data_IF_572587261660
#
_entry.id   IF_572587261660
#
_cell.length_a   1.000
_cell.length_b   1.000
_cell.length_c   1.000
_cell.angle_alpha   90.00
_cell.angle_beta   90.00
_cell.angle_gamma   90.00
#
_symmetry.space_group_name_H-M   'P 1'
#
loop_
_entity.id
_entity.type
_entity.pdbx_description
1 polymer ?
#
# COMPACT_ATOMS: atom_id res chain seq x y z
N UNK A 1 14.94 -5.38 -18.66
CA UNK A 1 14.66 -5.96 -17.37
C UNK A 1 13.50 -6.60 -16.82
N UNK A 2 13.16 -8.30 -16.81
CA UNK A 2 11.80 -8.44 -15.79
C UNK A 2 12.35 -8.82 -14.70
N UNK A 3 12.08 -7.94 -13.46
CA UNK A 3 12.33 -7.39 -12.37
C UNK A 3 12.20 -9.40 -11.15
N UNK A 4 11.34 -10.06 -11.84
CA UNK A 4 11.39 -11.35 -10.91
C UNK A 4 12.20 -12.21 -11.88
N UNK A 5 13.13 -12.19 -12.50
CA UNK A 5 13.88 -13.26 -13.10
C UNK A 5 14.93 -13.14 -13.30
N UNK A 6 15.72 -13.71 -12.62
CA UNK A 6 17.55 -13.75 -12.48
C UNK A 6 17.61 -14.56 -13.85
N UNK A 7 19.38 -13.94 -14.34
CA UNK A 7 19.67 -14.58 -15.92
C UNK A 7 20.44 -13.66 -17.20
N UNK A 8 21.39 -13.73 -17.73
CA UNK A 8 21.29 -12.96 -18.73
C UNK A 8 20.56 -13.27 -19.84
N UNK A 9 19.20 -12.79 -19.94
CA UNK A 9 18.61 -13.79 -21.15
C UNK A 9 19.11 -13.92 -22.52
N UNK A 10 18.93 -15.58 -22.61
CA UNK A 10 19.74 -15.73 -24.22
C UNK A 10 18.90 -14.55 -25.22
N UNK A 11 20.24 -14.99 -26.32
CA UNK A 11 19.86 -13.51 -27.47
C UNK A 11 18.88 -14.35 -28.72
N UNK A 12 17.93 -14.10 -28.98
CA UNK A 12 16.77 -14.42 -30.00
C UNK A 12 15.79 -15.28 -29.27
N UNK A 13 15.70 -15.54 -28.08
CA UNK A 13 14.69 -15.73 -26.95
C UNK A 13 13.85 -15.18 -26.19
N UNK A 14 11.89 -15.22 -27.23
CA UNK A 14 11.18 -14.89 -26.16
C UNK A 14 10.77 -15.94 -25.11
N UNK A 15 10.71 -15.03 -23.95
CA UNK A 15 9.95 -15.90 -22.60
C UNK A 15 8.74 -14.86 -22.37
N UNK A 16 8.20 -15.86 -21.88
CA UNK A 16 6.85 -15.03 -21.07
C UNK A 16 7.21 -14.72 -18.98
N UNK A 17 6.42 -13.85 -19.16
CA UNK A 17 6.56 -13.41 -17.87
C UNK A 17 5.39 -13.45 -17.41
N UNK A 18 5.01 -13.74 -16.07
CA UNK A 18 3.58 -13.17 -15.13
C UNK A 18 3.69 -11.70 -15.06
N UNK A 19 2.43 -11.52 -15.78
CA UNK A 19 1.66 -9.78 -15.59
C UNK A 19 2.31 -9.95 -14.09
N UNK A 20 3.26 -8.59 -13.74
CA UNK A 20 3.11 -7.95 -12.55
C UNK A 20 1.41 -7.14 -11.65
N UNK A 21 0.83 -8.34 -11.36
CA UNK A 21 0.09 -7.42 -10.44
C UNK A 21 0.36 -7.14 -9.18
N UNK A 22 0.45 -5.76 -9.81
CA UNK A 22 0.42 -4.85 -7.97
C UNK A 22 -0.54 -4.95 -7.07
N UNK A 23 0.21 -5.22 -5.91
CA UNK A 23 -0.58 -5.48 -4.34
C UNK A 23 -0.73 -6.91 -4.52
N UNK A 24 -0.20 -8.21 -5.73
CA UNK A 24 -0.53 -9.40 -5.63
C UNK A 24 0.69 -10.34 -4.54
N UNK A 25 0.24 -10.65 -3.70
CA UNK A 25 0.83 -11.88 -2.87
C UNK A 25 1.80 -12.52 -3.56
N UNK A 26 2.86 -12.82 -3.52
CA UNK A 26 4.24 -13.45 -3.90
C UNK A 26 5.32 -13.89 -2.88
N UNK A 27 5.53 -15.32 -3.03
CA UNK A 27 6.24 -15.85 -2.49
C UNK A 27 7.74 -15.52 -2.96
N UNK A 28 8.69 -14.82 -2.64
CA UNK A 28 10.69 -14.69 -2.94
C UNK A 28 11.19 -15.59 -2.32
N UNK A 29 12.10 -16.28 -2.92
CA UNK A 29 13.06 -17.05 -2.47
C UNK A 29 13.11 -17.79 -0.66
N UNK A 30 12.55 -18.63 -0.55
CA UNK A 30 12.46 -19.78 0.45
C UNK A 30 14.27 -19.83 1.20
N UNK A 31 14.74 -20.02 1.52
CA UNK A 31 15.83 -19.94 2.18
C UNK A 31 17.10 -18.92 1.68
N UNK A 32 16.57 -17.55 1.49
CA UNK A 32 17.79 -16.56 1.22
C UNK A 32 18.50 -16.99 -0.10
N UNK A 33 17.85 -17.73 -1.22
CA UNK A 33 18.09 -17.54 -2.57
C UNK A 33 16.83 -17.69 -3.62
N UNK A 34 17.86 -16.62 -4.39
CA UNK A 34 18.70 -15.97 -4.45
C UNK A 34 18.76 -14.99 -3.70
N UNK A 35 19.93 -14.21 -2.57
CA UNK A 35 19.84 -13.58 -1.85
C UNK A 35 19.78 -12.18 -2.62
N UNK A 36 19.92 -12.17 -3.76
CA UNK A 36 19.33 -11.09 -4.85
C UNK A 36 18.36 -10.19 -4.87
N UNK A 37 17.21 -11.26 -3.64
CA UNK A 37 15.59 -10.93 -3.81
C UNK A 37 15.70 -9.90 -3.23
N UNK A 38 16.52 -10.02 -1.80
CA UNK A 38 16.70 -8.33 -0.91
C UNK A 38 16.70 -7.29 -1.66
N UNK A 39 16.68 -6.19 -1.26
CA UNK A 39 15.43 -5.94 0.04
C UNK A 39 14.09 -6.52 -0.90
N UNK A 40 12.89 -7.07 -0.29
CA UNK A 40 11.85 -7.46 -0.71
C UNK A 40 10.83 -6.28 -0.94
N UNK A 41 9.92 -6.03 -1.82
CA UNK A 41 8.78 -5.34 -1.95
C UNK A 41 7.58 -5.28 -1.03
N UNK A 42 6.77 -4.70 -1.39
CA UNK A 42 5.30 -4.97 -0.67
C UNK A 42 4.79 -5.69 -1.46
N UNK A 43 4.33 -6.93 -0.69
CA UNK A 43 3.47 -8.00 -0.59
C UNK A 43 4.56 -9.42 -1.23
N UNK A 44 6.20 -8.86 -0.86
CA UNK A 44 6.84 -9.96 -1.21
C UNK A 44 6.63 -10.68 0.24
N UNK A 45 6.97 -12.20 0.05
CA UNK A 45 6.79 -12.56 1.19
C UNK A 45 8.43 -13.42 1.81
N UNK A 46 8.22 -13.96 3.05
CA UNK A 46 9.61 -14.86 3.35
C UNK A 46 10.29 -13.79 4.20
N UNK A 47 10.13 -12.45 4.26
CA UNK A 47 11.28 -11.62 5.49
C UNK A 47 11.07 -12.23 6.80
N UNK A 48 12.28 -12.38 7.13
CA UNK A 48 12.07 -12.57 8.76
C UNK A 48 12.17 -11.15 9.41
N UNK A 49 12.68 -10.39 9.56
CA UNK A 49 12.50 -8.92 10.48
C UNK A 49 12.44 -8.25 8.90
N UNK A 50 12.31 -6.63 9.89
CA UNK A 50 12.05 -5.28 8.80
C UNK A 50 13.19 -4.86 8.16
N UNK A 51 14.40 -5.29 8.00
CA UNK A 51 15.78 -4.92 7.32
C UNK A 51 15.82 -5.81 5.53
N UNK A 52 15.22 -6.74 6.08
CA UNK A 52 14.66 -8.03 4.77
C UNK A 52 13.46 -6.99 3.54
N UNK A 53 12.91 -6.00 4.35
CA UNK A 53 11.84 -4.80 3.61
C UNK A 53 12.50 -4.13 3.01
N UNK A 54 12.07 -3.70 1.58
CA UNK A 54 12.59 -2.15 1.00
C UNK A 54 12.04 -1.09 1.79
N UNK A 55 13.38 -0.32 1.91
CA UNK A 55 12.32 0.97 2.53
C UNK A 55 11.28 1.58 3.04
N UNK A 56 10.69 1.73 4.03
CA UNK A 56 9.73 1.87 4.43
C UNK A 56 8.21 1.40 4.44
N UNK A 57 8.89 -0.27 4.74
CA UNK A 57 8.02 -1.20 4.93
C UNK A 57 8.40 -2.24 5.84
N UNK A 58 7.78 -3.23 6.53
CA UNK A 58 7.92 -3.72 7.46
C UNK A 58 7.23 -4.69 7.56
N UNK A 59 8.09 -5.85 8.48
CA UNK A 59 7.72 -7.29 8.44
C UNK A 59 6.56 -8.12 8.91
N UNK A 60 5.40 -8.03 7.76
CA UNK A 60 4.48 -8.23 9.14
C UNK A 60 4.89 -10.17 9.58
N UNK A 61 5.14 -10.58 10.74
CA UNK A 61 5.17 -11.95 11.69
C UNK A 61 4.03 -12.72 10.90
N UNK A 62 3.71 -13.25 10.46
CA UNK A 62 2.26 -14.30 10.53
C UNK A 62 2.09 -15.35 10.94
N UNK A 63 1.20 -16.12 12.10
CA UNK A 63 1.12 -17.48 12.66
C UNK A 63 -0.09 -18.25 11.92
N UNK A 64 -0.81 -17.89 10.92
CA UNK A 64 -1.73 -19.16 10.48
C UNK A 64 -2.00 -17.58 9.00
N UNK A 65 -3.12 -17.76 9.08
CA UNK A 65 -3.98 -17.07 7.76
C UNK A 65 -4.53 -15.59 7.60
N UNK A 66 -3.88 -14.28 8.69
CA UNK A 66 -3.67 -13.33 8.81
C UNK A 66 -3.72 -12.57 7.30
N UNK A 67 -4.83 -11.74 6.82
CA UNK A 67 -4.61 -10.84 5.81
C UNK A 67 -3.70 -9.94 6.15
N UNK A 68 -2.75 -10.21 4.42
CA UNK A 68 -1.65 -8.65 4.42
C UNK A 68 -1.82 -7.56 4.05
N UNK A 69 -2.14 -6.44 4.90
CA UNK A 69 -2.30 -4.94 4.46
C UNK A 69 -2.25 -4.25 3.29
N UNK A 70 -3.02 -4.08 2.60
CA UNK A 70 -3.18 -3.59 1.17
C UNK A 70 -2.42 -4.41 -0.42
N UNK A 71 -2.68 -5.58 0.22
CA UNK A 71 -2.38 -7.29 -0.82
C UNK A 71 -2.98 -8.12 -0.82
N UNK A 72 -3.26 -8.62 -2.08
CA UNK A 72 -4.59 -9.70 -2.48
C UNK A 72 -3.93 -10.86 -2.69
N UNK A 73 -4.69 -11.98 -2.89
CA UNK A 73 -4.52 -13.03 -2.69
C UNK A 73 -4.80 -13.99 -1.60
N UNK A 74 -4.34 -15.00 -1.24
CA UNK A 74 -4.29 -16.21 -0.47
C UNK A 74 -3.13 -16.63 -0.03
N UNK A 75 -2.86 -15.52 1.00
CA UNK A 75 -1.29 -16.12 1.20
C UNK A 75 -0.80 -17.50 1.85
N UNK A 76 -0.08 -18.41 1.88
CA UNK A 76 -0.02 -19.63 2.45
C UNK A 76 -0.08 -19.22 3.94
N UNK A 77 -0.04 -20.08 4.62
CA UNK A 77 -0.44 -20.07 6.20
C UNK A 77 1.13 -20.05 6.84
N UNK A 78 1.47 -19.20 7.77
CA UNK A 78 2.50 -18.67 8.32
C UNK A 78 3.69 -18.71 7.29
N UNK A 79 3.22 -17.65 6.65
CA UNK A 79 4.05 -16.73 5.44
C UNK A 79 4.14 -15.82 6.26
N UNK A 80 5.49 -14.89 6.12
CA UNK A 80 5.63 -13.49 6.41
C UNK A 80 5.69 -12.94 5.68
N UNK A 81 5.24 -11.26 5.42
CA UNK A 81 5.17 -10.62 4.46
C UNK A 81 5.90 -9.44 4.57
N UNK A 82 6.17 -8.48 3.37
CA UNK A 82 6.26 -7.12 3.61
C UNK A 82 5.21 -6.68 3.42
N UNK A 83 4.94 -5.31 4.14
CA UNK A 83 3.50 -4.79 3.71
C UNK A 83 4.06 -3.16 3.92
N UNK A 84 3.75 -2.32 3.46
CA UNK A 84 3.31 -0.89 4.09
C UNK A 84 2.52 -1.03 5.09
N UNK A 85 3.09 -0.23 6.19
CA UNK A 85 2.83 0.20 7.43
C UNK A 85 1.37 0.78 7.62
N UNK A 86 1.13 2.06 6.31
CA UNK A 86 0.37 2.81 6.35
C UNK A 86 -0.66 2.11 5.42
N UNK A 87 -0.56 1.16 4.56
CA UNK A 87 -1.67 0.34 3.92
C UNK A 87 -2.80 0.18 4.68
N UNK A 88 -4.06 0.73 4.08
CA UNK A 88 -5.13 0.95 4.45
C UNK A 88 -5.48 1.87 5.83
N UNK A 89 -4.58 2.80 5.93
CA UNK A 89 -4.45 4.14 6.46
C UNK A 89 -5.01 5.24 5.45
N UNK A 90 -5.77 5.76 6.29
CA UNK A 90 -6.57 7.15 5.23
C UNK A 90 -5.88 8.35 5.27
N UNK A 91 -5.29 8.95 4.31
CA UNK A 91 -4.73 10.11 4.56
C UNK A 91 -5.30 11.37 3.40
N UNK A 92 -5.41 12.30 4.43
CA UNK A 92 -5.96 13.64 3.77
C UNK A 92 -5.26 13.91 2.52
N UNK A 93 -6.10 14.35 1.56
CA UNK A 93 -5.76 15.40 0.04
C UNK A 93 -4.12 16.52 0.75
N UNK A 94 -3.12 16.55 0.65
CA UNK A 94 -2.37 17.32 1.06
C UNK A 94 -2.52 18.38 0.89
N UNK A 95 -2.80 19.78 1.54
CA UNK A 95 -3.00 21.37 1.26
C UNK A 95 -3.88 21.12 0.85
N UNK A 96 -4.97 20.64 0.44
CA UNK A 96 -6.61 20.42 0.43
C UNK A 96 -7.77 21.91 0.93
N UNK A 97 -8.39 22.85 0.97
CA UNK A 97 -8.86 23.44 1.86
C UNK A 97 -10.50 23.94 0.82
N UNK A 98 -11.39 24.15 1.39
CA UNK A 98 -12.83 24.27 0.79
C UNK A 98 -12.40 25.97 0.36
N UNK A 99 -13.79 26.40 -0.16
CA UNK A 99 -14.03 27.21 -0.54
C UNK A 99 -14.22 28.62 -0.21
N UNK A 100 -14.06 28.39 1.07
CA UNK A 100 -13.85 29.20 2.36
C UNK A 100 -12.80 29.37 3.03
N UNK A 101 -11.74 28.02 3.04
CA UNK A 101 -10.38 28.53 3.61
C UNK A 101 -10.49 27.28 4.21
N UNK A 102 -11.53 26.11 4.78
CA UNK A 102 -11.29 25.33 5.85
C UNK A 102 -10.80 24.15 5.43
N UNK A 103 -10.00 23.71 6.15
CA UNK A 103 -9.12 22.60 5.47
C UNK A 103 -9.39 21.04 6.42
N UNK A 104 -8.90 20.34 6.62
CA UNK A 104 -9.38 19.19 6.79
C UNK A 104 -9.22 19.28 8.68
N UNK A 105 -8.36 20.13 8.47
CA UNK A 105 -8.44 20.57 10.83
C UNK A 105 -9.65 21.18 10.86
N UNK A 106 -10.32 21.72 10.42
CA UNK A 106 -11.49 22.69 10.67
C UNK A 106 -12.61 21.60 11.08
N UNK A 107 -12.35 20.42 9.59
CA UNK A 107 -13.47 19.44 9.59
C UNK A 107 -13.55 18.62 10.86
N UNK A 108 -12.19 18.38 11.78
CA UNK A 108 -12.15 17.89 12.55
C UNK A 108 -12.24 17.60 14.26
N UNK A 109 -12.87 19.23 13.77
CA UNK A 109 -12.54 19.54 15.60
C UNK A 109 -14.17 20.04 15.71
N UNK A 110 -15.46 19.28 15.12
CA UNK A 110 -16.76 19.90 15.14
C UNK A 110 -17.30 18.60 15.28
N UNK A 111 -18.07 17.60 15.92
CA UNK A 111 -18.84 16.70 16.07
C UNK A 111 -19.73 16.74 14.53
N UNK A 112 -20.17 17.41 14.53
CA UNK A 112 -21.35 17.60 13.07
C UNK A 112 -20.69 18.65 11.45
N UNK A 113 -19.30 18.91 11.67
CA UNK A 113 -18.74 19.64 10.96
C UNK A 113 -18.76 19.28 9.89
N UNK A 114 -18.24 17.82 9.12
CA UNK A 114 -18.33 16.77 8.30
C UNK A 114 -19.55 16.63 7.70
N UNK A 115 -20.71 16.62 8.93
CA UNK A 115 -21.77 15.80 8.42
C UNK A 115 -22.88 17.14 7.94
N UNK A 116 -22.59 18.40 8.35
CA UNK A 116 -23.26 19.82 8.03
C UNK A 116 -23.26 20.29 6.60
N UNK A 117 -21.57 20.59 6.50
CA UNK A 117 -20.75 20.67 5.64
C UNK A 117 -19.94 20.33 4.83
N UNK A 118 -19.93 18.91 5.21
CA UNK A 118 -18.73 18.50 4.12
C UNK A 118 -18.92 17.96 2.87
N UNK A 119 -20.37 18.17 2.07
CA UNK A 119 -20.85 18.19 0.86
C UNK A 119 -20.69 19.37 0.24
N UNK A 120 -20.57 20.80 1.14
CA UNK A 120 -20.31 22.31 0.38
C UNK A 120 -18.97 22.36 -0.08
N UNK A 121 -19.17 23.43 -0.33
CA UNK A 121 -18.38 24.56 -0.41
C UNK A 121 -16.91 23.69 -1.15
N UNK A 122 -17.12 23.01 -2.35
CA UNK A 122 -15.77 22.28 -3.40
C UNK A 122 -14.84 23.78 -3.85
N UNK A 123 -13.97 23.21 -3.53
CA UNK A 123 -12.38 23.52 -3.82
C UNK A 123 -11.67 22.61 -4.63
N UNK A 124 -11.01 23.11 -6.03
CA UNK A 124 -10.28 21.89 -6.91
C UNK A 124 -11.02 19.90 -7.02
N UNK A 125 -11.97 20.62 -7.60
CA UNK A 125 -13.21 19.41 -8.01
C UNK A 125 -13.32 18.38 -6.47
N UNK A 126 -12.81 19.01 -5.30
CA UNK A 126 -13.03 17.91 -4.07
C UNK A 126 -13.79 19.00 -2.87
N UNK A 127 -14.46 18.14 -2.51
CA UNK A 127 -15.60 18.48 -0.98
C UNK A 127 -14.56 18.02 0.37
N UNK A 128 -15.17 18.40 1.02
CA UNK A 128 -14.32 17.56 2.55
C UNK A 128 -14.75 16.02 2.98
N UNK A 129 -15.81 15.58 2.44
CA UNK A 129 -16.51 14.36 2.36
C UNK A 129 -15.71 13.13 1.10
N UNK A 130 -14.81 14.21 0.02
CA UNK A 130 -13.55 13.25 -0.84
C UNK A 130 -12.37 13.85 -0.43
N UNK A 131 -12.22 15.02 -0.08
CA UNK A 131 -10.51 14.98 0.45
C UNK A 131 -10.37 14.62 1.67
N UNK A 132 -11.12 14.29 2.98
CA UNK A 132 -10.60 14.25 4.34
C UNK A 132 -10.92 12.93 4.72
N UNK A 133 -10.35 12.51 5.75
CA UNK A 133 -10.76 11.40 6.14
C UNK A 133 -11.70 11.17 7.11
N UNK A 134 -11.88 12.08 8.06
CA UNK A 134 -12.35 12.54 9.13
C UNK A 134 -13.87 12.65 8.75
N UNK A 135 -14.50 13.08 7.53
CA UNK A 135 -15.62 13.07 6.40
C UNK A 135 -15.56 11.93 5.65
N UNK A 136 -15.02 10.57 6.13
CA UNK A 136 -14.66 9.28 5.32
C UNK A 136 -14.57 9.60 3.52
N UNK A 137 -13.78 10.66 3.01
CA UNK A 137 -13.11 10.62 2.34
C UNK A 137 -11.42 10.16 2.16
N UNK A 138 -10.89 11.18 1.93
CA UNK A 138 -9.26 11.11 1.63
C UNK A 138 -8.83 9.61 1.01
N UNK A 139 -7.50 9.59 0.64
CA UNK A 139 -7.13 8.37 0.40
C UNK A 139 -6.28 7.26 1.06
N UNK A 140 -6.76 6.23 0.64
CA UNK A 140 -6.45 5.17 1.36
C UNK A 140 -5.19 4.64 0.79
N UNK A 141 -3.71 4.53 1.59
CA UNK A 141 -2.64 3.90 0.85
C UNK A 141 -2.28 2.58 0.86
#
# INVERSE_FOLDING_TARGET
EITSCAGAGQSGKDYCHLPETPNTLVIMGRYGDPHSAFPLGKCQGVCDNDLDCASGLLCMQRSGSEEVPGCIGTPPNRVDYCYDPNAGECTDYAGWFDSDGDGCSWYSEGETRCTDFGECCENEGHTAKQACCVCGGGSIS
#
